data_IF_382338160178
#
_entry.id   IF_382338160178
#
_cell.length_a   1.000
_cell.length_b   1.000
_cell.length_c   1.000
_cell.angle_alpha   90.00
_cell.angle_beta   90.00
_cell.angle_gamma   90.00
#
_symmetry.space_group_name_H-M   'P 1'
#
loop_
_entity.id
_entity.type
_entity.pdbx_description
1 polymer ?
#
# COMPACT_ATOMS: atom_id res chain seq x y z
N UNK A 1 24.52 -10.07 -28.04
CA UNK A 1 23.03 -11.21 -27.89
C UNK A 1 21.77 -10.87 -26.74
N UNK A 2 20.56 -10.31 -27.47
CA UNK A 2 19.58 -9.44 -27.07
C UNK A 2 18.92 -11.07 -25.93
N UNK A 3 19.08 -10.59 -24.53
CA UNK A 3 18.79 -11.20 -23.60
C UNK A 3 17.29 -11.80 -23.41
N UNK A 4 17.23 -13.32 -23.39
CA UNK A 4 15.33 -13.43 -23.53
C UNK A 4 14.69 -13.35 -22.28
N UNK A 5 14.21 -12.19 -22.09
CA UNK A 5 12.99 -11.78 -20.80
C UNK A 5 12.01 -12.48 -20.58
N UNK A 6 11.56 -12.81 -20.00
CA UNK A 6 10.45 -13.32 -19.16
C UNK A 6 9.07 -12.29 -19.50
N UNK A 7 8.25 -12.91 -20.16
CA UNK A 7 6.93 -11.98 -20.94
C UNK A 7 6.61 -11.00 -19.07
N UNK A 8 6.14 -11.58 -18.22
CA UNK A 8 5.74 -10.64 -17.02
C UNK A 8 6.81 -10.28 -16.50
N UNK A 9 8.21 -9.80 -16.87
CA UNK A 9 9.23 -9.63 -15.79
C UNK A 9 8.30 -8.02 -15.69
N UNK A 10 9.34 -7.39 -14.38
CA UNK A 10 9.42 -6.18 -14.20
C UNK A 10 8.43 -5.70 -13.46
N UNK A 11 7.04 -6.29 -12.85
CA UNK A 11 5.58 -5.98 -12.37
C UNK A 11 6.10 -5.76 -10.91
N UNK A 12 5.61 -4.71 -10.67
CA UNK A 12 5.54 -4.81 -9.03
C UNK A 12 3.89 -4.60 -8.68
N UNK A 13 2.79 -5.18 -8.22
CA UNK A 13 2.00 -5.04 -7.99
C UNK A 13 1.47 -4.77 -6.21
N UNK A 14 1.29 -3.55 -5.98
CA UNK A 14 0.83 -3.49 -4.98
C UNK A 14 -0.67 -3.27 -4.32
N UNK A 15 -1.01 -4.46 -3.46
CA UNK A 15 -2.51 -4.28 -3.10
C UNK A 15 -2.46 -3.52 -1.54
N UNK A 16 -4.10 -2.81 -1.26
CA UNK A 16 -4.14 -2.18 -0.33
C UNK A 16 -4.18 -3.03 0.99
N UNK A 17 -4.88 -4.47 0.76
CA UNK A 17 -5.16 -5.64 1.57
C UNK A 17 -4.90 -6.74 1.04
N UNK A 18 -4.51 -7.67 1.94
CA UNK A 18 -4.05 -8.74 1.52
C UNK A 18 -5.42 -9.37 0.47
N UNK A 19 -5.16 -10.56 -0.18
CA UNK A 19 -6.35 -11.25 -0.87
C UNK A 19 -7.69 -11.95 0.23
N UNK A 20 -8.73 -11.63 -0.08
CA UNK A 20 -9.90 -11.58 0.70
C UNK A 20 -10.16 -10.96 1.73
N UNK A 21 -9.47 -9.88 1.86
CA UNK A 21 -9.38 -8.81 2.97
C UNK A 21 -10.18 -7.36 2.61
N UNK A 22 -10.62 -6.41 3.40
CA UNK A 22 -11.93 -5.33 2.97
C UNK A 22 -10.88 -4.65 2.79
N UNK A 23 -10.68 -3.94 1.86
CA UNK A 23 -9.70 -2.29 1.79
C UNK A 23 -10.85 -1.24 2.06
N UNK A 24 -10.15 -0.42 3.64
CA UNK A 24 -10.74 0.20 4.06
C UNK A 24 -10.96 1.55 4.02
N UNK A 25 -11.81 2.35 3.69
CA UNK A 25 -11.78 4.01 3.31
C UNK A 25 -12.86 4.80 3.92
N UNK A 26 -12.27 6.09 4.12
CA UNK A 26 -12.83 7.43 4.72
C UNK A 26 -13.96 7.62 3.70
N UNK A 27 -14.76 8.37 4.47
CA UNK A 27 -15.98 9.04 3.40
C UNK A 27 -15.23 10.55 2.63
N UNK A 28 -14.36 11.09 3.38
CA UNK A 28 -14.19 12.59 3.29
C UNK A 28 -12.43 12.87 2.46
N UNK A 29 -12.02 11.82 3.49
CA UNK A 29 -10.40 11.66 3.52
C UNK A 29 -10.04 10.75 2.28
N UNK A 30 -10.85 9.56 1.52
CA UNK A 30 -10.19 8.72 0.78
C UNK A 30 -10.06 7.73 1.23
N UNK A 31 -9.06 6.41 0.36
CA UNK A 31 -8.52 5.39 1.18
C UNK A 31 -7.65 5.55 2.46
N UNK A 32 -7.48 4.31 3.07
CA UNK A 32 -5.82 4.53 4.25
C UNK A 32 -4.99 4.22 3.39
N UNK A 33 -5.01 2.95 1.98
CA UNK A 33 -3.79 2.81 1.70
C UNK A 33 -3.38 4.07 0.64
N UNK A 34 -4.65 4.87 0.18
CA UNK A 34 -3.69 5.42 -0.83
C UNK A 34 -3.43 6.84 0.23
N UNK A 35 -3.93 7.12 1.18
CA UNK A 35 -3.23 8.23 1.85
C UNK A 35 -2.36 8.41 2.57
N UNK A 36 -2.11 7.12 3.00
CA UNK A 36 -0.47 6.47 3.31
C UNK A 36 0.43 6.26 2.21
N UNK A 37 0.37 6.33 1.06
CA UNK A 37 1.25 6.30 -0.19
C UNK A 37 1.20 7.59 -0.52
N UNK A 38 0.32 8.40 -0.24
CA UNK A 38 0.76 10.30 -0.78
C UNK A 38 1.51 10.20 0.05
N UNK A 39 1.28 10.43 1.55
CA UNK A 39 2.37 10.89 2.89
C UNK A 39 3.44 10.27 2.70
N UNK A 40 3.77 8.95 2.53
CA UNK A 40 5.08 8.37 2.42
C UNK A 40 5.97 8.33 1.27
N UNK A 41 5.09 8.75 0.37
CA UNK A 41 5.97 8.85 -0.68
C UNK A 41 6.44 10.33 -1.62
N UNK A 42 5.85 11.36 -0.66
CA UNK A 42 6.14 13.01 -0.44
C UNK A 42 7.18 13.33 -0.07
N UNK A 43 7.31 12.39 1.36
CA UNK A 43 8.29 13.04 2.18
C UNK A 43 9.32 11.90 2.12
N UNK A 44 9.81 10.42 1.35
CA UNK A 44 10.52 9.96 1.11
C UNK A 44 10.94 9.48 -0.06
N UNK A 45 10.44 9.89 -1.19
CA UNK A 45 10.42 9.27 -2.35
C UNK A 45 11.90 8.89 -3.36
N UNK A 46 12.39 10.52 -2.73
CA UNK A 46 14.09 10.70 -3.48
C UNK A 46 15.17 10.17 -2.52
N UNK A 47 14.93 9.63 -1.54
CA UNK A 47 15.88 8.91 -1.01
C UNK A 47 15.88 7.85 -0.46
N UNK A 48 14.56 7.02 -1.12
CA UNK A 48 14.49 5.49 -0.39
C UNK A 48 14.05 4.96 -1.82
N UNK A 49 13.74 3.52 -1.55
CA UNK A 49 13.66 2.98 -2.72
C UNK A 49 12.16 2.17 -3.00
N UNK A 50 11.27 2.07 -3.88
CA UNK A 50 10.22 1.64 -4.04
C UNK A 50 9.39 0.25 -3.02
N UNK A 51 10.56 -0.83 -2.73
CA UNK A 51 10.05 -1.55 -2.32
C UNK A 51 10.02 -1.13 -0.45
N UNK A 52 11.04 -0.37 0.55
CA UNK A 52 11.19 0.26 1.34
C UNK A 52 9.94 1.54 1.53
N UNK A 53 9.75 2.31 0.28
CA UNK A 53 8.47 3.21 0.18
C UNK A 53 7.10 2.12 0.80
N UNK A 54 7.18 0.99 -0.12
CA UNK A 54 5.88 0.26 0.21
C UNK A 54 5.94 -0.40 1.48
N UNK A 55 7.05 -0.81 2.03
CA UNK A 55 6.80 -1.57 3.29
C UNK A 55 6.90 -0.49 4.40
N UNK A 56 7.26 1.19 4.15
CA UNK A 56 7.24 2.47 5.02
C UNK A 56 5.35 2.40 5.24
N UNK A 57 4.58 2.62 3.94
CA UNK A 57 3.21 2.31 3.75
C UNK A 57 2.54 1.71 4.62
N UNK A 58 3.14 0.47 4.73
CA UNK A 58 2.12 -1.27 5.16
C UNK A 58 2.08 -0.39 7.17
N UNK A 59 3.37 0.15 7.50
CA UNK A 59 3.43 0.41 8.58
C UNK A 59 2.54 2.01 9.12
N UNK A 60 2.58 2.78 7.61
CA UNK A 60 1.43 4.05 7.94
C UNK A 60 0.23 3.26 8.05
N UNK A 61 -0.22 2.33 6.98
CA UNK A 61 -1.66 2.06 7.65
C UNK A 61 -1.67 1.28 8.62
N UNK A 62 -1.22 0.47 9.54
CA UNK A 62 -0.72 -0.61 10.69
C UNK A 62 -0.91 0.57 11.55
N UNK A 63 -0.07 1.67 11.69
CA UNK A 63 -0.25 1.83 13.59
C UNK A 63 -1.22 3.49 13.20
N UNK A 64 -2.04 3.74 11.82
CA UNK A 64 -2.64 4.70 12.34
C UNK A 64 -4.10 4.80 11.60
N UNK A 65 -4.63 3.84 11.42
CA UNK A 65 -5.90 3.47 10.87
C UNK A 65 -6.82 2.12 11.89
N UNK A 66 -7.41 2.32 12.66
CA UNK A 66 -8.07 1.14 12.92
C UNK A 66 -9.53 1.99 13.06
N UNK A 67 -10.71 0.58 12.50
CA UNK A 67 -12.03 1.02 12.85
C UNK A 67 -12.71 1.18 13.85
N UNK A 68 -13.54 1.66 14.52
CA UNK A 68 -14.27 1.60 15.57
C UNK A 68 -15.51 0.64 15.53
N UNK A 69 -15.69 -0.15 13.87
CA UNK A 69 -16.45 -1.02 13.64
C UNK A 69 -16.66 -2.19 14.44
N UNK A 70 -17.78 -2.49 14.90
CA UNK A 70 -17.93 -3.92 15.89
C UNK A 70 -18.43 -4.85 15.20
N UNK A 71 -17.92 -4.98 13.79
CA UNK A 71 -18.28 -6.06 12.71
C UNK A 71 -16.85 -6.65 12.59
N UNK A 72 -16.53 -8.15 12.65
CA UNK A 72 -15.49 -9.18 12.41
C UNK A 72 -14.59 -9.14 11.07
N UNK A 73 -14.86 -7.85 10.37
CA UNK A 73 -14.11 -7.64 9.23
C UNK A 73 -12.93 -7.43 8.95
N UNK A 74 -11.51 -8.82 8.54
CA UNK A 74 -10.10 -8.29 9.01
C UNK A 74 -10.08 -7.59 7.90
N UNK A 75 -8.88 -6.64 8.20
CA UNK A 75 -7.92 -5.87 7.17
C UNK A 75 -6.65 -6.56 7.01
#
# INVERSE_FOLDING_TARGET
>A
TNPIRPRESDFLIAYATPPTYVSWRNSLRGSWFVQAICEVFAKHARNVDILQLLTKVNQRVADCFQTSCSSSYKQ
#
